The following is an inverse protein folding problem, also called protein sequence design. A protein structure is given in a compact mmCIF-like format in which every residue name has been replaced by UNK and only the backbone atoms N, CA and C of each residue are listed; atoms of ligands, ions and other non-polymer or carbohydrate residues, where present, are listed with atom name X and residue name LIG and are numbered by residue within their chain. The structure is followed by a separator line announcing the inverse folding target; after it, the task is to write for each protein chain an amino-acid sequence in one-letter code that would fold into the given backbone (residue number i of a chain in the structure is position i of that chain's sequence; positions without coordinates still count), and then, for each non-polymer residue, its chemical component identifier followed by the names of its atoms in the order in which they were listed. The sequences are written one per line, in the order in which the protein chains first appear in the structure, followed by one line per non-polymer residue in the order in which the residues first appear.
data_IF_815121240401
#
_entry.id   IF_815121240401
#
_cell.length_a   1.000
_cell.length_b   1.000
_cell.length_c   1.000
_cell.angle_alpha   90.00
_cell.angle_beta   90.00
_cell.angle_gamma   90.00
#
_symmetry.space_group_name_H-M   'P 1'
#
loop_
_entity.id
_entity.type
_entity.pdbx_description
1 polymer ?
#
# COMPACT_ATOMS: atom_id res chain seq x y z
N UNK A 1 1.71 -30.14 13.14
CA UNK A 1 2.06 -29.73 12.12
C UNK A 1 1.02 -29.47 10.86
N UNK A 2 0.77 -28.18 10.58
CA UNK A 2 -0.69 -28.10 9.92
C UNK A 2 -1.21 -29.12 8.73
N UNK A 3 0.11 -29.58 8.14
CA UNK A 3 -0.08 -30.12 6.59
C UNK A 3 1.53 -31.14 6.36
N UNK A 4 1.65 -31.92 5.54
CA UNK A 4 2.08 -32.72 5.43
C UNK A 4 2.93 -32.00 3.89
N UNK A 5 1.74 -32.43 2.71
CA UNK A 5 1.63 -31.85 1.30
C UNK A 5 1.42 -30.48 1.17
N UNK A 6 1.77 -29.68 0.89
CA UNK A 6 1.10 -27.76 0.80
C UNK A 6 1.01 -27.59 -1.16
N UNK A 7 -0.19 -26.76 -1.11
CA UNK A 7 0.25 -26.16 -2.81
C UNK A 7 -0.13 -24.38 -1.95
N UNK A 8 0.78 -23.43 -2.57
CA UNK A 8 0.60 -22.32 -2.42
C UNK A 8 0.03 -21.72 -3.24
N UNK A 9 -1.18 -20.68 -3.32
CA UNK A 9 -1.54 -20.15 -4.13
C UNK A 9 -1.31 -18.39 -3.80
N UNK A 10 -0.21 -17.84 -4.63
CA UNK A 10 0.09 -16.38 -4.61
C UNK A 10 1.45 -16.37 -4.57
N UNK A 11 2.49 -15.90 -5.26
CA UNK A 11 4.05 -16.21 -4.65
C UNK A 11 4.16 -13.94 -4.64
N UNK A 12 3.88 -13.51 -3.84
CA UNK A 12 3.86 -12.57 -2.82
C UNK A 12 4.66 -13.19 -1.83
N UNK A 13 5.64 -12.23 -1.14
CA UNK A 13 6.76 -12.39 0.00
C UNK A 13 6.54 -13.05 0.92
N UNK A 14 4.89 -12.87 1.57
CA UNK A 14 4.60 -13.76 2.32
C UNK A 14 4.81 -15.28 2.01
N UNK A 15 3.88 -15.39 0.77
CA UNK A 15 3.36 -17.18 0.07
C UNK A 15 5.14 -17.91 0.02
N UNK A 16 6.46 -16.99 -0.78
CA UNK A 16 7.26 -17.10 -0.73
C UNK A 16 8.25 -17.84 0.66
N UNK A 17 8.19 -17.03 1.20
CA UNK A 17 8.88 -17.57 2.72
C UNK A 17 8.19 -18.58 3.52
N UNK A 18 6.90 -18.45 3.21
CA UNK A 18 5.66 -19.47 4.21
C UNK A 18 6.27 -20.75 2.98
N UNK A 19 6.87 -20.64 1.74
CA UNK A 19 6.92 -22.29 1.16
C UNK A 19 8.73 -22.77 1.44
N UNK A 20 9.07 -21.65 2.00
CA UNK A 20 10.69 -22.20 2.55
C UNK A 20 10.15 -22.66 3.58
N UNK A 21 9.98 -22.24 4.80
CA UNK A 21 9.52 -22.05 5.93
C UNK A 21 8.82 -23.61 6.53
N UNK A 22 7.53 -23.91 5.52
CA UNK A 22 7.10 -24.83 5.75
C UNK A 22 7.88 -26.30 5.04
N UNK A 23 8.87 -26.10 4.17
CA UNK A 23 9.98 -27.20 3.80
C UNK A 23 10.98 -27.34 4.97
N UNK A 24 11.28 -26.34 5.57
CA UNK A 24 12.37 -26.66 6.13
C UNK A 24 11.49 -27.67 7.66
N UNK A 25 10.33 -26.75 8.01
CA UNK A 25 9.66 -28.04 9.11
C UNK A 25 9.21 -29.41 8.68
N UNK A 26 9.91 -29.69 7.63
CA UNK A 26 9.49 -31.03 6.80
C UNK A 26 8.21 -31.45 6.46
N UNK A 27 7.39 -30.55 5.69
CA UNK A 27 6.60 -30.68 4.72
C UNK A 27 7.08 -30.51 3.24
N UNK A 28 6.42 -30.97 2.46
CA UNK A 28 6.97 -30.82 1.03
C UNK A 28 5.74 -30.11 0.22
N UNK A 29 6.28 -28.97 0.05
CA UNK A 29 5.33 -27.47 -1.06
C UNK A 29 5.40 -28.08 -2.47
N UNK A 30 4.71 -28.59 -2.87
CA UNK A 30 4.61 -28.99 -4.33
C UNK A 30 4.42 -28.03 -5.38
N UNK A 31 3.80 -26.86 -5.18
CA UNK A 31 3.76 -25.84 -6.08
C UNK A 31 3.45 -24.66 -5.17
N UNK A 32 4.07 -23.41 -5.76
CA UNK A 32 3.62 -22.43 -5.43
C UNK A 32 2.75 -21.30 -7.08
N UNK A 33 1.42 -21.62 -7.42
CA UNK A 33 0.96 -21.12 -8.16
C UNK A 33 0.54 -19.30 -8.15
N UNK A 34 0.82 -18.65 -9.04
CA UNK A 34 0.24 -17.16 -8.79
C UNK A 34 -0.25 -16.79 -10.31
N UNK A 35 -1.60 -16.14 -9.84
CA UNK A 35 -2.57 -15.46 -11.05
C UNK A 35 -1.72 -14.45 -12.03
N UNK A 36 -0.95 -13.72 -11.78
CA UNK A 36 -0.16 -12.97 -12.72
C UNK A 36 1.07 -13.72 -13.59
N UNK A 37 1.29 -12.49 -14.55
CA UNK A 37 2.79 -13.45 -15.56
C UNK A 37 3.44 -13.63 -14.81
N UNK A 38 3.44 -12.55 -13.31
CA UNK A 38 5.18 -12.20 -12.64
C UNK A 38 4.83 -12.19 -11.10
N UNK A 39 5.47 -12.95 -10.55
CA UNK A 39 6.01 -12.56 -9.25
C UNK A 39 5.73 -11.99 -8.92
N UNK A 40 5.27 -11.73 -7.54
CA UNK A 40 4.71 -10.08 -6.86
C UNK A 40 5.68 -10.24 -5.43
N UNK A 41 6.42 -10.62 -5.21
CA UNK A 41 7.59 -10.88 -4.31
C UNK A 41 8.81 -10.16 -4.72
N UNK A 42 9.53 -9.79 -3.71
CA UNK A 42 11.12 -9.45 -4.45
C UNK A 42 12.03 -10.32 -4.71
N UNK A 43 12.91 -10.36 -5.97
CA UNK A 43 13.47 -11.08 -6.66
C UNK A 43 14.41 -12.13 -5.30
N UNK A 44 15.12 -11.81 -4.69
CA UNK A 44 15.61 -12.51 -3.58
C UNK A 44 14.89 -13.31 -2.99
N UNK A 45 14.04 -13.28 -2.86
CA UNK A 45 12.53 -14.30 -1.91
C UNK A 45 12.47 -15.49 -3.24
N UNK A 46 12.22 -15.04 -4.37
CA UNK A 46 12.10 -15.95 -5.44
C UNK A 46 13.23 -16.99 -5.55
N UNK A 47 14.58 -16.66 -5.24
CA UNK A 47 15.84 -17.22 -5.41
C UNK A 47 15.88 -18.22 -4.15
N UNK A 48 16.13 -17.67 -2.70
CA UNK A 48 15.63 -17.94 -1.36
C UNK A 48 15.12 -18.79 -0.98
N UNK A 49 13.85 -18.81 -1.55
CA UNK A 49 12.67 -19.53 -1.01
C UNK A 49 12.32 -20.73 -1.59
N UNK A 50 12.22 -20.42 -3.14
CA UNK A 50 12.07 -21.37 -4.71
C UNK A 50 12.94 -22.12 -4.86
N UNK A 51 13.90 -21.24 -5.63
CA UNK A 51 14.79 -22.06 -6.31
C UNK A 51 15.86 -22.95 -5.71
N UNK A 52 16.84 -22.41 -4.76
CA UNK A 52 17.21 -22.85 -3.43
C UNK A 52 16.32 -24.47 -3.27
N UNK A 53 15.34 -24.62 -3.07
CA UNK A 53 14.76 -25.85 -2.52
C UNK A 53 13.74 -26.37 -3.94
N UNK A 54 14.38 -26.00 -4.90
CA UNK A 54 13.39 -26.78 -6.00
C UNK A 54 11.98 -27.26 -6.22
N UNK A 55 11.57 -25.50 -5.25
CA UNK A 55 10.04 -25.44 -5.38
C UNK A 55 9.72 -24.95 -6.54
N UNK A 56 8.49 -25.40 -8.04
CA UNK A 56 8.30 -25.20 -9.05
C UNK A 56 7.07 -23.88 -8.61
N UNK A 57 7.53 -22.57 -9.30
CA UNK A 57 6.41 -21.37 -9.39
C UNK A 57 6.03 -21.92 -10.95
N UNK A 58 4.79 -21.64 -10.67
CA UNK A 58 3.45 -21.47 -11.72
C UNK A 58 2.86 -19.99 -11.85
N UNK A 59 3.79 -19.67 -12.55
CA UNK A 59 2.96 -17.93 -13.36
C UNK A 59 1.52 -18.43 -14.01
N UNK A 60 1.11 -17.29 -14.08
CA UNK A 60 -0.94 -17.21 -15.29
C UNK A 60 -1.23 -18.62 -14.55
N UNK A 61 -1.35 -18.90 -13.35
CA UNK A 61 -1.87 -20.16 -12.86
C UNK A 61 -3.12 -19.91 -11.63
N UNK A 62 -4.06 -20.36 -11.79
CA UNK A 62 -4.77 -20.03 -10.50
C UNK A 62 -5.36 -21.57 -9.92
N UNK A 63 -6.13 -21.56 -8.84
CA UNK A 63 -6.75 -22.56 -8.75
C UNK A 63 -8.11 -22.70 -9.09
N UNK A 64 -8.59 -23.82 -9.55
CA UNK A 64 -10.31 -23.96 -10.26
C UNK A 64 -11.11 -24.72 -9.12
N UNK A 65 -10.49 -25.84 -8.71
CA UNK A 65 -11.19 -26.44 -7.86
C UNK A 65 -10.45 -26.79 -6.32
N UNK A 66 -11.26 -27.31 -5.60
CA UNK A 66 -10.95 -27.70 -4.02
C UNK A 66 -11.34 -28.87 -4.01
N UNK A 67 -10.68 -30.01 -3.63
CA UNK A 67 -10.92 -31.55 -3.45
C UNK A 67 -11.42 -31.78 -2.01
N UNK A 68 -12.35 -32.28 -1.30
CA UNK A 68 -12.53 -33.00 -0.18
C UNK A 68 -13.43 -31.95 0.34
N UNK A 69 -13.83 -32.51 1.16
CA UNK A 69 -15.16 -32.18 2.39
C UNK A 69 -14.91 -32.13 3.87
N UNK A 70 -14.06 -33.03 4.39
CA UNK A 70 -14.04 -32.48 6.03
C UNK A 70 -12.54 -32.02 6.08
N UNK A 71 -11.77 -33.14 5.08
CA UNK A 71 -10.33 -32.63 5.22
C UNK A 71 -9.97 -32.22 3.60
N UNK A 72 -8.85 -31.20 3.02
CA UNK A 72 -8.70 -30.78 2.05
C UNK A 72 -7.67 -32.13 1.29
N UNK A 73 -8.24 -33.05 0.01
CA UNK A 73 -7.33 -34.11 -0.19
C UNK A 73 -6.50 -33.40 -1.38
N UNK A 74 -6.71 -32.73 -1.97
CA UNK A 74 -6.28 -31.78 -3.05
C UNK A 74 -6.99 -30.74 -3.62
N UNK A 75 -6.28 -29.89 -4.94
CA UNK A 75 -6.20 -28.92 -5.84
C UNK A 75 -6.62 -29.01 -6.84
N UNK A 76 -7.26 -28.79 -7.68
CA UNK A 76 -6.59 -28.60 -9.48
C UNK A 76 -6.21 -27.02 -9.58
N UNK A 77 -5.39 -26.84 -10.51
CA UNK A 77 -4.84 -25.81 -10.41
C UNK A 77 -5.25 -25.89 -12.13
N UNK A 78 -5.66 -24.65 -12.88
CA UNK A 78 -5.39 -24.30 -14.44
C UNK A 78 -4.44 -23.14 -14.66
N UNK A 79 -4.26 -23.04 -15.43
CA UNK A 79 -3.75 -22.14 -16.86
C UNK A 79 -5.15 -20.59 -16.91
N UNK A 80 -4.20 -19.50 -16.45
CA UNK A 80 -5.30 -18.13 -17.15
C UNK A 80 -4.93 -17.25 -18.25
N UNK A 81 -5.93 -16.86 -18.99
CA UNK A 81 -5.52 -16.05 -19.88
C UNK A 81 -4.62 -14.59 -19.75
N UNK A 82 -4.98 -13.71 -20.37
CA UNK A 82 -4.70 -12.52 -19.83
C UNK A 82 -5.59 -11.62 -18.81
N UNK A 83 -6.82 -11.94 -19.37
CA UNK A 83 -7.97 -11.74 -18.72
C UNK A 83 -8.26 -11.88 -16.98
N UNK A 84 -7.29 -13.22 -16.76
CA UNK A 84 -7.25 -13.67 -15.53
C UNK A 84 -8.62 -15.05 -15.82
N UNK A 85 -9.16 -15.59 -16.67
CA UNK A 85 -9.84 -16.47 -17.03
C UNK A 85 -8.94 -17.50 -17.01
N UNK A 86 -9.72 -18.89 -16.62
CA UNK A 86 -8.94 -20.16 -16.20
C UNK A 86 -8.90 -20.71 -17.87
N UNK A 87 -8.29 -21.60 -18.71
CA UNK A 87 -8.39 -21.72 -19.89
C UNK A 87 -8.56 -23.43 -19.80
N UNK A 88 -9.48 -23.99 -20.71
CA UNK A 88 -10.43 -24.94 -20.27
C UNK A 88 -9.07 -25.89 -21.18
N UNK A 89 -8.74 -26.96 -20.68
CA UNK A 89 -7.92 -28.30 -20.99
C UNK A 89 -6.50 -28.28 -20.41
N UNK A 90 -6.11 -27.01 -19.53
CA UNK A 90 -4.48 -26.59 -18.71
C UNK A 90 -5.04 -27.95 -17.18
N UNK A 91 -5.80 -27.97 -16.77
CA UNK A 91 -6.07 -28.35 -15.58
C UNK A 91 -5.03 -29.56 -14.89
N UNK A 92 -4.87 -28.88 -13.78
CA UNK A 92 -3.68 -30.12 -13.24
C UNK A 92 -4.11 -30.10 -11.54
N UNK A 93 -4.25 -31.11 -11.59
CA UNK A 93 -4.45 -32.14 -10.36
C UNK A 93 -3.26 -31.96 -9.97
N UNK A 94 -3.05 -31.61 -8.56
CA UNK A 94 -2.41 -32.01 -7.17
C UNK A 94 -3.19 -32.57 -5.79
N UNK A 95 -2.31 -33.57 -5.67
CA UNK A 95 -3.15 -33.86 -3.93
C UNK A 95 -2.18 -33.45 -3.12
N UNK A 96 -3.07 -32.95 -2.34
CA UNK A 96 -2.52 -31.87 -1.21
C UNK A 96 -3.05 -32.06 -0.03
N UNK A 97 -3.14 -32.00 1.73
CA UNK A 97 -3.65 -31.71 2.63
C UNK A 97 -3.27 -30.26 2.96
N UNK A 98 -3.13 -29.39 2.53
CA UNK A 98 -3.02 -28.41 3.01
C UNK A 98 -2.87 -27.04 1.83
N UNK A 99 -3.71 -26.10 1.44
CA UNK A 99 -3.59 -24.98 0.51
C UNK A 99 -3.62 -23.86 1.35
N UNK A 100 -2.29 -22.93 0.98
CA UNK A 100 -2.07 -22.02 1.78
C UNK A 100 -2.71 -20.50 0.82
N UNK A 101 -2.81 -19.89 0.98
CA UNK A 101 -3.36 -18.54 0.23
C UNK A 101 -2.81 -17.06 0.96
N UNK A 102 -1.61 -16.60 -0.41
CA UNK A 102 -0.98 -15.47 -0.20
C UNK A 102 -1.40 -14.54 -0.78
N UNK A 103 -2.56 -14.44 -1.27
CA UNK A 103 -3.44 -13.84 -2.66
C UNK A 103 -3.42 -11.93 -2.36
N UNK A 104 -2.63 -11.80 -1.47
CA UNK A 104 -2.84 -10.15 -1.22
C UNK A 104 -3.69 -10.02 0.65
N UNK A 105 -3.05 -8.50 0.81
CA UNK A 105 -3.61 -7.88 2.03
C UNK A 105 -4.90 -7.08 1.20
N UNK A 106 -5.89 -6.82 1.36
CA UNK A 106 -7.29 -5.74 0.96
C UNK A 106 -6.95 -4.62 2.56
N UNK A 107 -6.75 -3.58 2.45
CA UNK A 107 -6.96 -2.46 3.31
C UNK A 107 -8.54 -2.66 3.72
N UNK A 108 -8.30 -2.77 5.38
CA UNK A 108 -9.91 -2.71 6.11
C UNK A 108 -10.53 -1.76 6.23
N UNK A 109 -10.78 -1.18 5.92
CA UNK A 109 -11.74 0.52 5.87
C UNK A 109 -13.50 0.58 5.89
N UNK A 110 -13.91 -0.48 6.59
CA UNK A 110 -15.31 -0.49 7.01
C UNK A 110 -15.37 0.99 8.40
N UNK A 111 -14.46 1.07 9.38
CA UNK A 111 -14.84 2.13 9.89
C UNK A 111 -14.56 3.60 9.24
N UNK A 112 -13.68 3.01 8.56
CA UNK A 112 -13.57 4.87 7.94
C UNK A 112 -14.72 5.01 6.50
N UNK A 113 -15.15 4.56 5.78
CA UNK A 113 -16.26 4.49 5.42
C UNK A 113 -17.94 4.52 6.19
N UNK A 114 -17.63 4.13 7.10
CA UNK A 114 -18.70 4.85 7.97
C UNK A 114 -18.64 5.99 8.87
N UNK A 115 -17.50 7.08 9.12
CA UNK A 115 -17.16 7.77 9.03
C UNK A 115 -17.59 8.85 7.91
N UNK A 116 -17.67 8.01 6.81
CA UNK A 116 -17.92 9.50 5.83
C UNK A 116 -16.16 9.90 5.20
N UNK A 117 -15.24 9.19 5.27
CA UNK A 117 -13.63 9.17 4.55
C UNK A 117 -13.65 8.75 3.07
N UNK A 118 -13.47 9.56 2.18
CA UNK A 118 -13.25 9.17 0.75
C UNK A 118 -12.24 8.35 0.68
N UNK A 119 -12.39 7.19 0.11
CA UNK A 119 -11.57 5.62 -0.45
C UNK A 119 -10.89 5.95 -1.83
N UNK A 120 -9.69 5.64 -2.23
CA UNK A 120 -9.04 5.76 -3.24
C UNK A 120 -9.27 4.21 -4.13
N UNK A 121 -10.06 4.42 -5.13
CA UNK A 121 -10.04 3.06 -5.85
C UNK A 121 -9.11 2.43 -6.01
N UNK A 122 -7.92 2.53 -6.18
CA UNK A 122 -6.86 1.50 -6.63
C UNK A 122 -5.91 0.73 -5.59
N UNK A 123 -6.18 1.22 -4.24
CA UNK A 123 -5.46 0.91 -2.96
C UNK A 123 -6.69 0.04 -1.86
N UNK A 124 -7.64 0.93 -2.26
CA UNK A 124 -9.15 0.73 -1.01
C UNK A 124 -9.23 1.47 0.18
N UNK A 125 -7.73 2.36 0.53
CA UNK A 125 -7.63 2.99 1.36
C UNK A 125 -7.86 4.30 1.64
N UNK A 126 -7.68 4.90 2.60
CA UNK A 126 -8.26 6.48 2.51
C UNK A 126 -7.29 7.64 2.06
N UNK A 127 -8.26 8.15 0.95
CA UNK A 127 -7.34 9.96 0.41
C UNK A 127 -6.74 10.05 1.69
N UNK A 128 -5.46 10.77 1.86
CA UNK A 128 -4.52 11.60 2.27
C UNK A 128 -3.72 12.24 1.88
N UNK A 129 -3.67 13.64 3.08
CA UNK A 129 -3.16 14.96 2.67
C UNK A 129 -1.45 14.18 3.17
N UNK A 130 -0.72 15.37 3.21
CA UNK A 130 0.78 15.27 3.23
C UNK A 130 0.89 14.94 5.16
N UNK A 131 -0.06 15.01 5.47
CA UNK A 131 -0.12 14.57 6.79
C UNK A 131 -0.48 13.62 7.23
N UNK A 132 -1.09 13.06 6.43
CA UNK A 132 -1.82 11.65 6.40
C UNK A 132 -3.44 12.10 7.03
N UNK A 133 -3.61 13.21 7.35
CA UNK A 133 -5.12 13.43 7.36
C UNK A 133 -5.82 12.76 6.01
N UNK A 134 -7.23 12.60 6.43
CA UNK A 134 -8.09 11.87 5.50
C UNK A 134 -9.04 12.98 4.54
N UNK A 135 -9.80 12.87 4.44
CA UNK A 135 -10.96 13.61 4.22
C UNK A 135 -12.03 14.45 4.92
N UNK A 136 -11.94 13.63 6.03
CA UNK A 136 -12.71 13.91 7.58
C UNK A 136 -11.77 14.48 8.74
N UNK A 137 -11.72 15.75 9.15
CA UNK A 137 -10.72 16.69 9.57
C UNK A 137 -10.91 16.03 11.05
N UNK A 138 -9.84 15.56 11.34
CA UNK A 138 -9.16 15.11 12.61
C UNK A 138 -9.06 13.09 12.80
N UNK A 139 -9.19 12.97 11.53
CA UNK A 139 -9.12 11.27 11.02
C UNK A 139 -7.82 11.09 10.56
N UNK A 140 -7.06 10.44 11.45
CA UNK A 140 -5.41 10.05 9.99
C UNK A 140 -5.75 8.50 9.36
N UNK A 141 -4.77 8.32 8.73
CA UNK A 141 -4.47 6.99 8.47
C UNK A 141 -3.11 6.54 7.90
N UNK A 142 -2.42 5.73 8.33
CA UNK A 142 -1.44 4.88 8.15
C UNK A 142 -1.05 3.60 7.59
N UNK A 143 0.33 3.08 7.23
CA UNK A 143 0.01 1.67 6.90
C UNK A 143 -0.62 0.76 6.64
N UNK A 144 -1.63 -0.24 6.23
CA UNK A 144 -1.48 -1.00 5.83
C UNK A 144 -3.75 -1.04 5.76
N UNK A 145 -3.81 -0.29 6.33
CA UNK A 145 -5.20 0.39 6.26
C UNK A 145 -5.28 1.24 4.76
N UNK A 146 -4.02 2.35 4.99
CA UNK A 146 -4.27 3.17 4.26
C UNK A 146 -3.45 2.69 2.40
N UNK A 147 -2.66 1.73 2.37
CA UNK A 147 -1.90 1.01 1.43
C UNK A 147 -1.01 0.17 2.08
N UNK A 148 -1.15 -1.38 1.37
CA UNK A 148 -0.25 -1.97 1.70
C UNK A 148 1.38 -2.07 1.31
N UNK A 149 2.18 -1.93 2.29
CA UNK A 149 3.30 -2.00 2.49
C UNK A 149 4.19 -3.36 2.72
N UNK A 150 5.35 -2.89 1.47
CA UNK A 150 6.19 -4.53 1.50
C UNK A 150 7.16 -4.46 2.83
N UNK A 151 7.93 -3.61 3.66
CA UNK A 151 8.65 -3.16 4.16
C UNK A 151 7.96 -3.00 5.47
N UNK A 152 7.94 -3.58 6.95
CA UNK A 152 7.75 -3.02 8.26
C UNK A 152 8.12 -1.06 8.65
N UNK A 153 9.54 -1.22 8.22
CA UNK A 153 10.21 0.61 8.16
C UNK A 153 9.11 1.21 7.50
N UNK A 154 8.92 0.84 6.79
CA UNK A 154 7.81 1.85 5.80
C UNK A 154 6.21 2.35 6.63
N UNK A 155 6.00 1.20 6.94
CA UNK A 155 4.70 1.21 8.37
C UNK A 155 4.89 2.00 9.13
N UNK A 156 6.55 2.06 10.24
CA UNK A 156 7.00 2.58 11.68
C UNK A 156 7.04 4.39 10.91
N UNK A 157 7.77 4.09 9.62
CA UNK A 157 7.95 5.92 9.23
C UNK A 157 6.84 6.29 9.24
N UNK A 158 5.73 5.92 8.40
CA UNK A 158 3.97 6.66 8.04
C UNK A 158 3.54 6.89 9.48
N UNK A 159 3.41 5.81 10.29
CA UNK A 159 2.98 5.63 11.53
C UNK A 159 3.54 6.77 12.43
N UNK A 160 4.61 6.94 12.83
CA UNK A 160 5.42 7.84 13.45
C UNK A 160 5.17 9.50 12.74
N UNK A 161 5.03 9.79 11.68
CA UNK A 161 4.65 10.98 10.97
C UNK A 161 3.08 11.33 11.68
N UNK A 162 2.05 10.37 10.82
CA UNK A 162 0.85 10.45 11.47
C UNK A 162 0.63 10.72 12.56
N UNK A 163 1.61 9.74 13.55
CA UNK A 163 0.96 10.36 15.05
C UNK A 163 1.42 11.46 15.81
N UNK A 164 2.49 11.93 15.17
CA UNK A 164 3.09 13.81 15.36
C UNK A 164 2.20 14.39 14.65
N UNK A 165 1.39 14.43 13.18
CA UNK A 165 0.52 15.28 12.74
C UNK A 165 -1.17 14.94 13.79
N UNK A 166 -1.08 13.71 14.21
CA UNK A 166 -2.54 14.29 14.56
C UNK A 166 -2.53 14.59 16.17
N UNK A 167 -0.92 14.18 16.85
CA UNK A 167 -0.95 15.26 18.17
C UNK A 167 -0.65 17.03 18.09
N UNK A 168 -0.11 17.22 16.87
CA UNK A 168 -0.12 18.74 16.59
C UNK A 168 -1.71 19.10 16.08
N UNK A 169 -2.37 18.71 15.64
CA UNK A 169 -3.52 19.26 15.06
C UNK A 169 -4.36 19.09 16.64
N UNK A 170 -4.58 18.02 17.28
CA UNK A 170 -5.07 18.04 18.88
C UNK A 170 -4.50 19.53 19.66
N UNK A 171 -3.34 19.54 19.81
CA UNK A 171 -3.00 21.10 20.04
C UNK A 171 -3.54 22.35 19.54
N UNK A 172 -3.66 22.17 18.58
CA UNK A 172 -4.16 23.56 17.52
C UNK A 172 -5.88 23.97 17.78
N UNK A 173 -6.49 22.72 17.67
CA UNK A 173 -7.97 22.51 18.23
C UNK A 173 -8.34 22.64 19.24
N UNK A 174 -7.61 22.16 20.21
CA UNK A 174 -7.80 22.41 21.89
C UNK A 174 -7.77 23.69 22.38
N UNK A 175 -6.69 24.43 21.62
CA UNK A 175 -6.50 25.73 22.19
C UNK A 175 -5.73 25.89 23.56
N UNK A 176 -4.38 24.40 23.86
CA UNK A 176 -4.29 24.22 24.83
C UNK A 176 -2.90 24.55 24.68
N UNK A 177 -2.13 25.51 26.42
CA UNK A 177 -0.82 25.78 26.04
C UNK A 177 -0.14 23.90 26.16
N UNK A 178 1.15 24.08 25.37
CA UNK A 178 2.14 22.86 25.39
C UNK A 178 2.57 22.92 27.12
N UNK A 179 2.05 23.54 28.04
CA UNK A 179 2.72 23.01 28.87
C UNK A 179 1.30 22.21 29.87
N UNK A 180 0.19 22.14 29.76
CA UNK A 180 -0.33 21.14 29.93
C UNK A 180 -0.32 19.49 29.91
N UNK A 181 -0.17 19.47 28.48
CA UNK A 181 0.29 17.73 27.89
C UNK A 181 1.31 17.09 28.99
N UNK A 182 2.81 17.93 29.34
CA UNK A 182 4.39 16.94 29.48
C UNK A 182 3.22 17.10 31.04
N UNK A 183 2.38 17.16 31.51
CA UNK A 183 1.59 16.83 33.43
C UNK A 183 1.30 15.27 32.96
N UNK A 184 0.62 14.72 31.80
CA UNK A 184 -0.33 13.75 31.39
C UNK A 184 0.55 12.28 31.54
N UNK A 185 1.62 12.53 31.84
CA UNK A 185 2.42 10.96 32.03
C UNK A 185 2.42 10.35 33.42
N UNK A 186 1.73 11.40 34.31
CA UNK A 186 1.96 10.29 35.39
C UNK A 186 0.42 10.19 36.14
N UNK A 187 -0.77 10.27 35.42
CA UNK A 187 -2.00 9.53 36.38
C UNK A 187 -3.09 9.34 35.05
N UNK A 188 -3.13 8.05 34.75
CA UNK A 188 -4.33 7.34 34.06
C UNK A 188 -5.49 7.28 35.43
N UNK A 189 -5.97 8.09 35.95
CA UNK A 189 -7.30 7.65 36.66
C UNK A 189 -8.12 8.86 36.73
N UNK A 190 -9.05 8.68 36.23
CA UNK A 190 -10.70 9.60 36.12
C UNK A 190 -10.05 10.18 34.45
N UNK A 191 -10.97 9.24 33.61
CA UNK A 191 -11.67 9.74 32.34
C UNK A 191 -13.11 10.25 33.13
N UNK A 192 -13.91 11.34 32.86
CA UNK A 192 -14.83 11.44 32.78
C UNK A 192 -15.79 11.18 31.32
N UNK A 193 -16.84 10.29 31.10
CA UNK A 193 -17.87 10.04 30.31
C UNK A 193 -18.27 11.83 29.67
N UNK A 194 -18.56 12.49 28.63
CA UNK A 194 -18.80 12.84 28.47
C UNK A 194 -19.46 12.90 26.73
N UNK A 195 -20.43 12.21 26.60
CA UNK A 195 -21.07 12.23 25.04
C UNK A 195 -21.22 13.68 24.46
N UNK A 196 -21.62 14.24 23.20
CA UNK A 196 -21.59 15.19 22.61
C UNK A 196 -20.90 16.38 22.16
N UNK A 197 -20.57 16.14 20.98
CA UNK A 197 -20.52 17.17 20.18
C UNK A 197 -19.07 16.89 18.95
N UNK A 198 -20.44 16.57 18.25
CA UNK A 198 -20.43 16.33 16.83
C UNK A 198 -20.87 18.10 16.24
N UNK A 199 -20.62 18.43 16.39
CA UNK A 199 -20.84 20.19 15.58
C UNK A 199 -20.06 20.44 14.95
N UNK A 200 -20.98 20.63 13.20
CA UNK A 200 -20.48 20.44 12.33
C UNK A 200 -19.26 21.40 12.54
N UNK A 201 -18.00 21.24 12.00
CA UNK A 201 -16.38 21.97 11.83
C UNK A 201 -16.38 22.00 10.54
N UNK A 202 -17.88 23.03 10.17
CA UNK A 202 -17.33 23.96 8.77
C UNK A 202 -15.83 24.27 8.59
N UNK A 203 -14.67 24.27 8.35
CA UNK A 203 -13.12 25.14 8.01
C UNK A 203 -13.92 26.24 7.33
N UNK A 204 -13.97 27.62 8.08
CA UNK A 204 -13.71 28.55 7.73
C UNK A 204 -12.28 28.74 6.71
N UNK A 205 -13.21 28.57 5.30
CA UNK A 205 -11.66 29.20 4.44
C UNK A 205 -11.74 30.74 4.90
N UNK A 206 -10.26 31.17 4.68
CA UNK A 206 -9.78 32.63 4.70
C UNK A 206 -10.35 33.20 3.21
N UNK A 207 -11.18 33.85 3.23
CA UNK A 207 -11.18 34.13 1.90
C UNK A 207 -10.12 35.03 1.23
N UNK A 208 -9.27 34.42 0.36
CA UNK A 208 -8.29 35.70 -0.04
C UNK A 208 -7.13 35.10 0.16
N UNK A 209 -6.65 33.31 0.13
CA UNK A 209 -5.38 33.05 -0.18
C UNK A 209 -5.47 31.95 -1.56
N UNK A 210 -4.92 32.06 -2.40
CA UNK A 210 -4.49 31.33 -3.72
C UNK A 210 -4.71 29.94 -2.86
N UNK A 211 -5.52 28.90 -3.29
CA UNK A 211 -5.61 27.57 -2.90
C UNK A 211 -4.86 26.91 -2.77
N UNK A 212 -3.93 27.04 -2.06
CA UNK A 212 -2.55 26.00 -2.26
C UNK A 212 -2.98 24.60 -1.77
N UNK A 213 -3.42 24.27 -2.62
CA UNK A 213 -4.26 22.88 -2.37
C UNK A 213 -3.59 22.03 -3.88
N UNK A 214 -2.69 21.35 -4.00
CA UNK A 214 -2.79 20.87 -5.43
C UNK A 214 -3.21 19.03 -5.47
N UNK A 215 -3.45 18.53 -6.35
CA UNK A 215 -4.17 16.99 -6.43
C UNK A 215 -2.56 16.35 -6.75
N UNK A 216 -2.38 15.33 -6.34
CA UNK A 216 -0.69 14.58 -6.64
C UNK A 216 -1.81 13.60 -7.28
N UNK A 217 -1.36 12.95 -8.80
CA UNK A 217 -1.96 12.19 -9.64
C UNK A 217 -1.23 11.41 -10.15
N UNK A 218 -1.79 9.86 -9.99
CA UNK A 218 -0.86 9.03 -10.93
C UNK A 218 -0.82 9.27 -12.39
N UNK A 219 0.12 9.59 -13.26
CA UNK A 219 0.17 9.61 -14.72
C UNK A 219 0.68 7.74 -15.16
N UNK A 220 1.08 8.28 -16.32
CA UNK A 220 1.48 7.02 -16.94
C UNK A 220 2.20 5.87 -16.45
N UNK A 221 1.84 4.75 -16.43
CA UNK A 221 2.86 3.55 -15.32
C UNK A 221 2.77 3.60 -13.95
N UNK A 222 2.14 5.08 -13.60
CA UNK A 222 1.56 4.66 -12.11
C UNK A 222 0.31 4.38 -11.77
N UNK A 223 0.42 3.48 -10.82
CA UNK A 223 -1.12 2.82 -9.95
C UNK A 223 -2.16 3.60 -9.58
N UNK A 224 -0.83 4.51 -8.42
CA UNK A 224 -1.45 5.27 -7.30
C UNK A 224 -0.67 6.06 -6.37
N UNK A 225 -0.62 7.46 -5.97
CA UNK A 225 0.09 7.71 -5.11
C UNK A 225 -0.39 8.44 -3.59
N UNK A 226 0.47 8.50 -2.77
CA UNK A 226 0.48 8.11 -1.38
C UNK A 226 1.11 9.60 -1.24
N UNK A 227 0.85 10.63 -0.79
CA UNK A 227 -0.37 11.01 -0.47
C UNK A 227 -1.14 11.70 -1.51
N UNK A 228 -2.30 11.76 -2.13
CA UNK A 228 -2.96 11.95 -3.00
C UNK A 228 -3.45 13.82 -3.22
N UNK A 229 -3.32 14.04 -2.47
CA UNK A 229 -3.51 15.66 -1.92
C UNK A 229 -2.46 16.60 -1.37
N UNK A 230 -2.19 17.75 -1.51
CA UNK A 230 -0.85 18.63 -0.78
C UNK A 230 -1.36 19.75 -0.34
N UNK A 231 -1.50 19.76 0.58
CA UNK A 231 -1.66 21.41 1.33
C UNK A 231 0.31 22.64 1.34
N UNK A 232 -0.02 23.34 0.35
CA UNK A 232 1.06 23.53 0.26
C UNK A 232 1.65 24.63 1.96
N UNK A 233 0.48 25.04 2.17
CA UNK A 233 0.78 25.81 3.58
C UNK A 233 1.23 25.19 4.94
N UNK A 234 0.82 23.87 4.42
CA UNK A 234 1.04 22.62 5.56
C UNK A 234 2.84 21.46 5.22
N UNK A 235 3.04 21.88 3.85
CA UNK A 235 4.15 21.15 3.69
C UNK A 235 5.40 21.70 4.11
N UNK A 236 6.24 20.86 4.39
CA UNK A 236 7.62 21.04 5.42
C UNK A 236 8.55 21.53 4.13
N UNK A 237 9.96 20.94 4.55
CA UNK A 237 11.02 21.27 3.60
C UNK A 237 10.67 20.38 2.65
N UNK A 238 9.86 18.75 2.54
CA UNK A 238 10.28 17.94 1.25
C UNK A 238 8.46 17.08 1.51
N UNK A 239 8.29 16.74 0.73
CA UNK A 239 7.45 15.86 0.38
C UNK A 239 7.98 14.73 -0.33
N UNK A 240 7.84 13.01 0.53
CA UNK A 240 7.83 11.90 0.66
C UNK A 240 6.76 11.89 -0.64
N UNK A 241 6.67 11.09 -1.77
CA UNK A 241 4.95 10.54 -2.51
C UNK A 241 5.62 9.26 -2.47
N UNK A 242 4.73 8.01 -2.21
CA UNK A 242 5.20 6.74 -2.42
C UNK A 242 4.23 6.64 -3.66
N UNK A 243 4.18 5.13 -4.23
CA UNK A 243 3.84 4.97 -5.41
C UNK A 243 4.05 3.58 -5.93
N UNK A 244 3.00 3.07 -6.43
CA UNK A 244 3.45 1.63 -7.14
C UNK A 244 3.20 1.53 -9.04
N UNK A 245 4.01 0.53 -9.31
CA UNK A 245 4.21 0.91 -11.04
C UNK A 245 2.59 0.03 -11.76
N UNK A 246 2.44 0.34 -12.79
CA UNK A 246 1.16 -0.86 -13.05
C UNK A 246 1.73 -2.06 -14.01
N UNK A 247 3.06 -2.12 -14.43
CA UNK A 247 3.48 -3.75 -15.03
C UNK A 247 5.08 -3.25 -14.72
N UNK A 248 5.74 -4.21 -14.95
CA UNK A 248 7.29 -4.23 -15.33
C UNK A 248 7.64 -3.17 -16.37
N UNK A 249 8.73 -2.43 -15.74
CA UNK A 249 9.25 -1.10 -16.60
C UNK A 249 10.68 -1.97 -16.50
N UNK A 250 11.19 -1.32 -17.97
CA UNK A 250 12.75 -1.79 -17.47
C UNK A 250 13.52 -0.60 -18.20
N UNK A 251 15.01 -0.01 -17.44
CA UNK A 251 15.70 0.80 -17.94
C UNK A 251 14.88 2.27 -18.31
N UNK A 252 13.27 2.50 -17.52
CA UNK A 252 12.97 3.67 -17.41
C UNK A 252 13.73 4.94 -16.37
N UNK A 253 12.94 5.99 -16.59
CA UNK A 253 12.75 6.85 -15.38
C UNK A 253 11.70 7.37 -15.08
N UNK A 254 11.45 7.23 -13.07
CA UNK A 254 10.48 7.99 -12.73
C UNK A 254 10.58 9.42 -12.89
N UNK A 255 9.60 10.26 -12.93
CA UNK A 255 9.51 11.95 -13.25
C UNK A 255 8.28 12.12 -12.43
N UNK A 256 8.46 13.42 -12.12
CA UNK A 256 7.73 14.09 -11.64
C UNK A 256 7.18 15.97 -11.85
N UNK A 257 6.10 15.78 -12.01
CA UNK A 257 5.73 17.00 -12.79
C UNK A 257 4.75 17.95 -12.06
N UNK A 258 5.10 19.15 -11.92
CA UNK A 258 3.85 20.15 -11.68
C UNK A 258 3.55 21.29 -12.74
N UNK A 259 2.38 20.68 -13.49
CA UNK A 259 2.23 21.54 -14.75
C UNK A 259 3.10 20.79 -15.50
N UNK A 260 3.43 22.03 -16.24
CA UNK A 260 4.45 21.39 -17.27
C UNK A 260 6.26 20.99 -17.01
N UNK A 261 6.60 21.60 -15.85
CA UNK A 261 7.46 21.40 -15.09
C UNK A 261 7.66 20.48 -14.63
N UNK A 262 9.03 19.39 -14.81
CA UNK A 262 9.66 18.54 -13.91
C UNK A 262 9.79 19.03 -12.73
N UNK A 263 9.93 18.47 -11.74
CA UNK A 263 10.43 18.74 -10.86
C UNK A 263 11.46 17.08 -9.80
N UNK A 264 11.12 16.21 -10.73
CA UNK A 264 11.58 15.45 -10.41
C UNK A 264 12.57 14.46 -11.50
N UNK A 265 13.55 13.41 -11.51
CA UNK A 265 13.64 12.11 -12.24
C UNK A 265 14.60 11.49 -11.92
N UNK A 266 14.45 10.30 -12.21
CA UNK A 266 15.52 8.95 -11.72
C UNK A 266 15.27 8.00 -12.17
N UNK A 267 16.55 7.67 -12.59
CA UNK A 267 16.35 6.75 -13.29
C UNK A 267 16.32 5.29 -12.53
N UNK A 268 16.13 3.66 -12.88
CA UNK A 268 16.20 2.53 -12.33
C UNK A 268 16.09 1.57 -13.36
N UNK A 269 16.88 0.46 -13.61
CA UNK A 269 16.80 -0.48 -13.96
C UNK A 269 15.82 -1.29 -14.26
N UNK A 270 14.62 -1.81 -12.89
CA UNK A 270 13.39 -2.09 -13.19
C UNK A 270 12.72 -1.94 -12.11
N UNK A 271 11.82 -1.60 -12.25
CA UNK A 271 10.23 -1.10 -11.95
C UNK A 271 9.27 -2.37 -11.68
N UNK A 272 8.85 -2.46 -10.57
CA UNK A 272 7.78 -3.53 -10.43
C UNK A 272 6.72 -3.65 -9.61
N UNK A 273 5.70 -4.27 -9.83
CA UNK A 273 4.48 -3.16 -9.25
C UNK A 273 3.90 -4.49 -7.97
N UNK A 274 5.18 -4.97 -7.79
CA UNK A 274 5.16 -5.52 -6.30
C UNK A 274 6.06 -5.06 -5.41
N UNK A 275 7.18 -3.90 -5.77
CA UNK A 275 8.04 -3.04 -4.99
C UNK A 275 7.28 -1.74 -5.37
N UNK A 276 7.26 -0.84 -3.61
CA UNK A 276 6.92 0.57 -3.57
C UNK A 276 8.05 1.24 -3.65
N UNK A 277 7.63 2.78 -4.69
CA UNK A 277 8.34 3.51 -4.85
C UNK A 277 8.35 4.92 -4.72
N UNK A 278 9.33 5.47 -4.34
CA UNK A 278 9.39 7.09 -3.41
C UNK A 278 9.75 7.64 -4.43
N UNK A 279 9.58 9.27 -4.66
CA UNK A 279 9.66 10.18 -5.29
C UNK A 279 9.92 11.08 -3.85
N UNK A 280 10.98 12.00 -3.86
CA UNK A 280 10.77 13.27 -2.74
C UNK A 280 11.58 14.34 -3.47
N UNK A 281 10.07 15.32 -3.50
CA UNK A 281 10.38 17.22 -4.02
C UNK A 281 10.64 17.54 -2.83
N UNK A 282 11.00 18.59 -3.07
CA UNK A 282 11.44 20.31 -2.39
C UNK A 282 10.60 21.02 -2.39
N UNK A 283 9.93 21.86 -1.50
CA UNK A 283 9.48 22.92 -1.39
C UNK A 283 9.72 24.28 -2.54
N UNK A 284 11.32 24.36 -2.21
CA UNK A 284 11.40 25.29 -3.24
C UNK A 284 11.08 24.72 -4.96
N UNK A 285 11.76 23.42 -5.23
CA UNK A 285 11.50 23.26 -6.59
C UNK A 285 9.93 23.22 -7.07
N UNK A 286 8.94 22.94 -5.97
CA UNK A 286 7.40 23.40 -6.07
C UNK A 286 7.20 24.80 -6.32
N UNK A 287 7.71 25.98 -5.49
CA UNK A 287 7.57 27.25 -5.68
C UNK A 287 7.50 28.03 -6.82
N UNK A 288 8.88 27.16 -7.50
CA UNK A 288 8.69 28.10 -8.09
C UNK A 288 8.62 27.36 -9.59
N UNK A 289 7.39 26.64 -9.46
CA UNK A 289 6.62 25.47 -10.47
C UNK A 289 5.36 26.13 -10.34
N UNK A 290 5.13 27.04 -9.72
CA UNK A 290 3.42 27.56 -9.35
C UNK A 290 3.38 28.72 -10.35
N UNK A 291 1.69 28.56 -10.56
CA UNK A 291 0.86 28.66 -10.21
C UNK A 291 0.64 27.30 -11.10
N UNK A 292 0.49 25.73 -10.04
CA UNK A 292 0.43 24.36 -10.73
C UNK A 292 -0.78 24.25 -9.94
N UNK A 293 -1.64 23.47 -10.76
CA UNK A 293 -2.86 22.52 -9.42
C UNK A 293 -2.81 21.49 -9.58
N UNK A 294 -2.07 20.81 -10.04
CA UNK A 294 -1.68 19.02 -10.27
C UNK A 294 0.13 19.13 -10.48
N UNK A 295 0.15 18.48 -9.12
CA UNK A 295 1.44 17.09 -9.46
C UNK A 295 1.52 15.51 -10.06
N UNK A 296 2.11 15.55 -11.07
CA UNK A 296 2.12 13.93 -11.86
C UNK A 296 3.10 13.10 -11.54
N UNK A 297 2.46 12.03 -11.28
CA UNK A 297 4.21 11.27 -11.64
C UNK A 297 4.00 10.06 -12.60
N UNK A 298 5.09 10.08 -13.44
CA UNK A 298 5.03 9.16 -14.40
C UNK A 298 5.91 8.10 -14.67
N UNK A 299 5.95 7.02 -15.28
CA UNK A 299 7.29 6.52 -15.82
C UNK A 299 7.51 6.95 -17.31
N UNK A 300 8.72 6.83 -17.60
CA UNK A 300 9.25 7.69 -18.70
C UNK A 300 10.51 6.31 -19.24
N UNK A 301 10.41 6.10 -20.49
CA UNK A 301 11.22 5.77 -21.06
C UNK A 301 12.70 6.84 -21.79
N UNK A 302 13.61 6.09 -21.54
CA UNK A 302 14.93 6.68 -21.50
C UNK A 302 15.66 6.53 -22.88
#
# INVERSE_FOLDING_TARGET
MPGREVVILGSGDIGLIMARRMTLEGAKVKVVAELMPYSGGLKRNIVQCLEDFGIPLKLSHTVVAIHGKERLTGVTLAQVDHDGRPVPGTEEEYSCDTLLLSVGLIPENELSKNAGVSLNPATSGPVVDESFQTSVGGIFACGNVLHVHDLVDFVSEEAANAGRRAAEYVRETSGESSEKWMKCGESRKDLPESQAACEEWTAKKPENEVSGILDILPGDGVRYTVPSVLHLAQMGETLKIRFRVRKEYKNCCVTVHAGDRQLFRRRKQIFVPGEMEEAVIRREDLNDALPADTITIRIEEV
#
